data_IF_303175470039
#
_entry.id   IF_303175470039
#
_cell.length_a   1.000
_cell.length_b   1.000
_cell.length_c   1.000
_cell.angle_alpha   90.00
_cell.angle_beta   90.00
_cell.angle_gamma   90.00
#
_symmetry.space_group_name_H-M   'P 1'
#
loop_
_entity.id
_entity.type
_entity.pdbx_description
1 polymer ?
#
# COMPACT_ATOMS: atom_id res chain seq x y z
N UNK A 1 12.27 28.48 35.70
CA UNK A 1 11.29 28.49 34.15
C UNK A 1 12.81 28.44 32.81
N UNK A 2 13.07 26.91 32.40
CA UNK A 2 13.92 26.69 31.50
C UNK A 2 13.82 27.13 30.32
N UNK A 3 14.43 28.13 29.20
CA UNK A 3 13.86 27.90 27.84
C UNK A 3 14.19 26.96 27.24
N UNK A 4 13.08 26.94 26.45
CA UNK A 4 13.11 25.99 25.21
C UNK A 4 14.10 25.91 23.92
N UNK A 5 15.16 25.74 24.11
CA UNK A 5 15.99 26.00 22.81
C UNK A 5 15.51 25.69 22.04
N UNK A 6 15.06 26.38 20.70
CA UNK A 6 14.77 25.69 19.95
C UNK A 6 15.51 25.40 18.30
N UNK A 7 15.39 24.00 18.12
CA UNK A 7 16.60 23.62 17.22
C UNK A 7 16.28 23.83 15.94
N UNK A 8 17.36 23.90 15.10
CA UNK A 8 17.40 23.94 13.79
C UNK A 8 17.10 22.98 13.22
N UNK A 9 16.25 23.12 11.88
CA UNK A 9 15.15 22.24 11.35
C UNK A 9 15.94 21.03 10.36
N UNK A 10 17.39 21.47 10.41
CA UNK A 10 18.46 19.94 9.67
C UNK A 10 18.40 19.13 10.85
N UNK A 11 18.96 19.76 12.40
CA UNK A 11 19.23 19.18 12.82
C UNK A 11 18.30 17.71 13.26
N UNK A 12 16.73 18.40 13.27
CA UNK A 12 15.85 17.91 13.70
C UNK A 12 15.24 16.62 12.51
N UNK A 13 15.71 17.10 11.35
CA UNK A 13 15.67 16.01 9.93
C UNK A 13 16.53 14.91 10.44
N UNK A 14 17.66 15.14 10.67
CA UNK A 14 18.84 14.00 11.12
C UNK A 14 18.75 13.15 12.09
N UNK A 15 17.96 13.75 13.52
CA UNK A 15 17.98 13.10 14.73
C UNK A 15 16.39 12.16 14.12
N UNK A 16 15.33 12.70 13.18
CA UNK A 16 14.33 11.68 12.83
C UNK A 16 14.81 10.32 12.03
N UNK A 17 15.57 10.81 10.87
CA UNK A 17 16.58 9.68 10.07
C UNK A 17 17.54 9.02 11.27
N UNK A 18 17.99 9.12 12.13
CA UNK A 18 18.48 8.02 13.32
C UNK A 18 17.86 7.26 13.97
N UNK A 19 16.73 7.94 14.22
CA UNK A 19 15.48 7.29 14.96
C UNK A 19 14.76 6.10 13.91
N UNK A 20 14.73 6.61 12.74
CA UNK A 20 14.16 5.88 12.02
C UNK A 20 14.89 4.42 11.67
N UNK A 21 16.18 4.90 11.37
CA UNK A 21 17.04 3.96 11.55
C UNK A 21 17.55 2.92 12.51
N UNK A 22 17.45 3.39 13.79
CA UNK A 22 17.62 2.92 15.10
C UNK A 22 16.23 1.59 15.72
N UNK A 23 14.68 1.92 14.90
CA UNK A 23 13.98 1.28 14.66
C UNK A 23 14.03 0.15 13.75
N UNK A 24 14.93 -1.00 13.92
CA UNK A 24 15.00 -1.78 13.27
C UNK A 24 13.75 -2.80 13.62
N UNK A 25 13.56 -3.18 12.87
CA UNK A 25 12.42 -4.06 12.85
C UNK A 25 10.64 -3.24 13.10
N UNK A 26 9.55 -3.88 11.90
CA UNK A 26 8.45 -3.13 12.26
C UNK A 26 7.37 -3.56 10.85
N UNK A 27 6.23 -2.92 10.90
CA UNK A 27 5.78 -2.91 9.89
C UNK A 27 6.43 -2.49 8.22
N UNK A 28 6.16 -3.01 6.99
CA UNK A 28 6.78 -3.14 6.30
C UNK A 28 5.36 -2.95 4.65
N UNK A 29 5.91 -1.80 4.07
CA UNK A 29 4.89 -0.98 3.13
C UNK A 29 5.62 -1.44 2.04
N UNK A 30 4.75 -1.64 0.66
CA UNK A 30 4.76 -1.97 -0.34
C UNK A 30 3.65 -1.00 -1.42
N UNK A 31 4.14 -0.70 -2.23
CA UNK A 31 3.98 0.32 -3.25
C UNK A 31 3.52 -0.07 -5.01
N UNK A 32 2.52 -0.11 -5.59
CA UNK A 32 2.15 -0.41 -6.81
C UNK A 32 2.11 1.26 -7.69
N UNK A 33 2.58 1.74 -8.31
CA UNK A 33 2.65 3.08 -8.78
C UNK A 33 2.11 2.80 -10.23
N UNK A 34 1.07 3.83 -10.83
CA UNK A 34 0.74 4.18 -12.35
C UNK A 34 -0.35 2.55 -12.79
N UNK A 35 -0.81 2.11 -12.13
CA UNK A 35 -1.14 0.83 -12.55
C UNK A 35 -2.63 1.70 -13.67
N UNK A 36 -2.56 1.12 -14.82
CA UNK A 36 -3.93 1.14 -15.52
C UNK A 36 -4.98 1.10 -15.36
N UNK A 37 -5.73 1.13 -14.14
CA UNK A 37 -6.66 0.96 -13.84
C UNK A 37 -7.73 1.77 -13.17
N UNK A 38 -8.81 1.66 -13.65
CA UNK A 38 -9.70 2.64 -12.25
C UNK A 38 -9.51 2.54 -10.86
N UNK A 39 -9.64 3.68 -10.01
CA UNK A 39 -9.19 3.45 -8.26
C UNK A 39 -10.57 2.28 -7.97
N UNK A 40 -11.87 2.58 -8.48
CA UNK A 40 -12.59 1.87 -8.09
C UNK A 40 -12.72 0.39 -8.29
N UNK A 41 -11.98 0.20 -8.98
CA UNK A 41 -12.45 -1.66 -9.81
C UNK A 41 -11.25 -2.11 -8.64
N UNK A 42 -10.30 -1.04 -8.04
CA UNK A 42 -9.42 -1.88 -7.23
C UNK A 42 -9.60 -1.89 -5.86
N UNK A 43 -10.21 -0.78 -5.67
CA UNK A 43 -11.30 -1.03 -4.02
C UNK A 43 -12.07 -2.22 -3.28
N UNK A 44 -12.61 -2.15 -5.01
CA UNK A 44 -13.78 -3.49 -4.54
C UNK A 44 -12.69 -4.95 -4.08
N UNK A 45 -11.53 -5.21 -4.47
CA UNK A 45 -10.38 -5.85 -4.44
C UNK A 45 -9.93 -5.89 -2.64
N UNK A 46 -9.18 -4.77 -3.10
CA UNK A 46 -8.63 -4.05 -1.54
C UNK A 46 -9.28 -4.48 -0.45
N UNK A 47 -10.51 -4.12 -0.51
CA UNK A 47 -11.72 -4.26 0.67
C UNK A 47 -11.93 -5.76 1.21
N UNK A 48 -12.15 -6.20 0.59
CA UNK A 48 -12.05 -8.25 1.06
C UNK A 48 -10.67 -8.37 1.52
N UNK A 49 -9.72 -7.76 1.51
CA UNK A 49 -8.15 -8.37 2.30
C UNK A 49 -7.80 -7.31 3.58
N UNK A 50 -8.47 -6.51 3.18
CA UNK A 50 -8.20 -5.46 4.91
C UNK A 50 -8.89 -6.08 6.24
N UNK A 51 -7.32 -6.05 6.66
CA UNK A 51 -7.76 -6.76 8.08
C UNK A 51 -7.25 -8.00 8.43
N UNK A 52 -7.41 -8.89 7.27
CA UNK A 52 -7.12 -10.39 6.84
C UNK A 52 -5.62 -10.72 7.08
N UNK A 53 -5.37 -11.63 7.80
CA UNK A 53 -4.56 -12.33 7.74
C UNK A 53 -3.84 -12.96 6.59
N UNK A 54 -2.55 -12.85 6.39
CA UNK A 54 -2.20 -12.79 4.57
C UNK A 54 -1.69 -13.50 3.83
N UNK A 55 -1.96 -15.00 4.79
CA UNK A 55 -2.57 -16.36 4.30
C UNK A 55 -3.99 -16.49 3.48
N UNK A 56 -5.05 -16.08 4.26
CA UNK A 56 -6.29 -15.96 3.28
C UNK A 56 -6.25 -14.79 2.62
N UNK A 57 -5.79 -13.58 2.96
CA UNK A 57 -5.59 -12.60 1.49
C UNK A 57 -4.99 -13.01 0.25
N UNK A 58 -3.66 -13.77 0.38
CA UNK A 58 -3.07 -14.51 -1.03
C UNK A 58 -4.57 -15.64 -1.57
N UNK A 59 -4.90 -16.14 -0.42
CA UNK A 59 -6.17 -17.63 -0.70
C UNK A 59 -7.70 -16.46 -1.95
N UNK A 60 -7.68 -15.36 -1.10
CA UNK A 60 -8.81 -14.58 -1.75
C UNK A 60 -8.26 -14.26 -2.80
N UNK A 61 -7.10 -13.56 -3.42
CA UNK A 61 -6.65 -12.84 -4.00
C UNK A 61 -6.39 -13.82 -5.56
N UNK A 62 -5.65 -14.83 -5.36
CA UNK A 62 -5.80 -16.19 -5.91
C UNK A 62 -6.80 -16.48 -6.93
N UNK A 63 -7.62 -16.94 -5.73
CA UNK A 63 -9.60 -17.57 -6.32
C UNK A 63 -10.29 -15.81 -6.79
N UNK A 64 -10.12 -15.23 -7.06
CA UNK A 64 -10.85 -13.99 -7.34
C UNK A 64 -11.16 -13.72 -8.72
N UNK A 65 -11.94 -13.65 -9.22
CA UNK A 65 -12.54 -13.46 -10.49
C UNK A 65 -12.36 -12.14 -11.33
N UNK A 66 -11.78 -11.33 -10.34
CA UNK A 66 -11.42 -10.12 -10.86
C UNK A 66 -9.96 -9.51 -10.98
N UNK A 67 -9.49 -9.24 -12.44
CA UNK A 67 -8.38 -8.82 -13.30
C UNK A 67 -7.74 -8.32 -11.95
N UNK A 68 -8.15 -7.28 -11.52
CA UNK A 68 -7.55 -6.17 -10.79
C UNK A 68 -6.62 -7.47 -9.49
N UNK A 69 -7.28 -8.31 -9.24
CA UNK A 69 -6.52 -9.19 -8.17
C UNK A 69 -4.83 -9.65 -8.14
N UNK A 70 -4.80 -9.90 -9.60
CA UNK A 70 -3.59 -11.09 -9.85
C UNK A 70 -2.45 -9.65 -9.27
N UNK A 71 -2.91 -8.55 -9.95
CA UNK A 71 -1.92 -6.72 -9.25
C UNK A 71 -1.61 -7.14 -7.88
N UNK A 72 -2.87 -7.40 -7.37
CA UNK A 72 -2.67 -6.58 -5.77
C UNK A 72 -2.16 -7.95 -5.39
N UNK A 73 -2.20 -9.43 -5.52
CA UNK A 73 -1.34 -10.37 -5.11
C UNK A 73 0.13 -9.97 -5.40
N UNK A 74 0.37 -9.96 -6.31
CA UNK A 74 2.18 -9.41 -6.38
C UNK A 74 1.92 -8.30 -5.67
N UNK A 75 1.69 -7.66 -5.48
CA UNK A 75 1.63 -6.65 -4.98
C UNK A 75 2.05 -6.93 -3.31
N UNK A 76 1.45 -7.82 -2.49
CA UNK A 76 1.08 -8.90 -1.33
C UNK A 76 2.58 -9.21 -0.73
N UNK A 77 2.55 -10.21 -2.10
CA UNK A 77 3.90 -10.82 -2.11
C UNK A 77 4.70 -10.20 -2.07
N UNK A 78 5.01 -9.03 -2.93
CA UNK A 78 6.32 -8.21 -2.66
C UNK A 78 6.13 -7.41 -0.76
N UNK A 79 5.47 -7.47 -0.59
CA UNK A 79 5.33 -6.88 0.41
C UNK A 79 5.62 -7.75 1.60
N UNK A 80 5.71 -9.24 1.68
CA UNK A 80 5.57 -10.17 2.51
C UNK A 80 7.43 -10.24 2.78
N UNK A 81 8.06 -10.21 0.95
CA UNK A 81 9.03 -10.00 1.30
C UNK A 81 10.10 -8.65 1.53
N UNK A 82 9.48 -7.71 1.40
CA UNK A 82 9.69 -6.70 2.00
C UNK A 82 10.03 -7.16 3.49
N UNK A 83 8.88 -7.47 4.23
CA UNK A 83 8.74 -7.63 5.79
C UNK A 83 10.02 -8.67 6.02
N UNK A 84 10.04 -9.66 5.00
CA UNK A 84 11.20 -10.84 5.92
C UNK A 84 12.16 -10.02 5.63
N UNK A 85 12.80 -9.00 4.63
CA UNK A 85 14.01 -8.67 4.72
C UNK A 85 14.14 -7.25 6.10
N UNK A 86 12.98 -7.24 6.48
CA UNK A 86 13.44 -6.13 7.45
C UNK A 86 13.31 -6.69 9.00
N UNK A 87 12.75 -7.73 8.85
CA UNK A 87 12.90 -8.40 10.56
C UNK A 87 13.30 -9.95 10.34
N UNK A 88 15.00 -9.38 9.46
CA UNK A 88 16.02 -10.81 10.07
C UNK A 88 16.02 -11.76 10.98
N UNK A 89 15.68 -13.20 11.02
CA UNK A 89 15.41 -13.69 12.37
C UNK A 89 14.27 -14.39 12.90
N UNK A 90 13.18 -13.35 12.02
CA UNK A 90 11.83 -13.72 12.36
C UNK A 90 10.80 -14.71 11.26
N UNK A 91 10.50 -16.04 11.79
CA UNK A 91 9.79 -16.49 10.94
C UNK A 91 8.06 -15.80 10.03
N UNK A 92 8.24 -15.90 8.90
CA UNK A 92 6.75 -15.49 8.69
C UNK A 92 5.11 -16.27 9.51
N UNK A 93 5.75 -17.22 9.68
CA UNK A 93 4.78 -17.87 10.03
C UNK A 93 4.76 -18.31 11.29
N UNK A 94 5.62 -17.56 12.27
CA UNK A 94 5.36 -17.59 13.61
C UNK A 94 4.90 -16.25 14.05
N UNK A 95 4.80 -15.54 13.18
CA UNK A 95 4.68 -13.81 13.24
C UNK A 95 3.20 -13.07 12.48
N UNK A 96 2.31 -14.34 12.63
CA UNK A 96 0.94 -13.98 12.36
C UNK A 96 0.84 -12.55 11.46
N UNK A 97 1.18 -12.66 10.25
CA UNK A 97 0.85 -11.30 9.92
C UNK A 97 -0.57 -11.02 9.04
N UNK A 98 -0.46 -10.06 9.54
CA UNK A 98 -1.83 -8.73 9.22
C UNK A 98 -1.50 -8.16 8.07
N UNK A 99 -3.21 -7.95 7.00
CA UNK A 99 -2.42 -6.71 6.24
C UNK A 99 -3.65 -5.46 7.20
N UNK A 100 -2.86 -4.92 7.70
CA UNK A 100 -2.50 -3.75 8.79
C UNK A 100 -3.86 -2.55 7.90
N UNK A 101 -2.87 -2.32 6.81
CA UNK A 101 -3.86 -0.85 5.79
C UNK A 101 -3.54 -1.29 4.39
N UNK A 102 -4.72 -0.94 3.80
CA UNK A 102 -4.69 -1.00 2.24
C UNK A 102 -5.49 0.46 1.65
N UNK A 103 -4.68 1.31 1.01
CA UNK A 103 -5.32 2.11 0.44
C UNK A 103 -5.21 2.88 -1.20
N UNK A 104 -5.43 3.31 -1.67
CA UNK A 104 -6.22 3.10 -2.98
C UNK A 104 -6.15 4.80 -3.52
N UNK A 105 -5.39 4.96 -4.05
CA UNK A 105 -5.29 6.61 -4.48
C UNK A 105 -5.51 6.71 -6.01
N UNK A 106 -5.81 8.27 -6.53
CA UNK A 106 -6.11 8.49 -7.64
C UNK A 106 -4.73 8.14 -8.51
N UNK A 107 -4.42 8.43 -9.42
CA UNK A 107 -3.21 8.13 -10.18
C UNK A 107 -3.58 9.82 -11.28
N UNK A 108 -2.47 9.63 -12.63
CA UNK A 108 -2.86 10.29 -13.38
C UNK A 108 -3.50 10.25 -14.42
N UNK A 109 -4.16 11.12 -14.75
CA UNK A 109 -5.60 10.70 -15.81
C UNK A 109 -5.48 11.35 -17.47
N UNK A 110 -5.29 10.27 -18.39
CA UNK A 110 -5.42 10.69 -19.55
C UNK A 110 -6.26 11.12 -20.28
N UNK A 111 -6.85 11.82 -20.75
CA UNK A 111 -7.65 12.62 -21.75
C UNK A 111 -7.34 11.90 -22.97
N UNK A 112 -8.66 11.52 -23.95
CA UNK A 112 -9.26 10.84 -24.86
C UNK A 112 -10.97 11.64 -25.85
N UNK A 113 -10.51 11.81 -26.94
CA UNK A 113 -11.83 12.01 -27.36
C UNK A 113 -12.36 11.44 -28.16
N UNK A 114 -13.58 10.75 -28.20
CA UNK A 114 -14.11 9.86 -28.90
C UNK A 114 -15.30 10.90 -29.33
N UNK A 115 -15.48 10.77 -30.88
CA UNK A 115 -16.23 10.85 -32.02
C UNK A 115 -17.87 10.90 -31.59
N UNK A 116 -18.60 11.56 -31.29
CA UNK A 116 -20.39 11.11 -31.64
C UNK A 116 -20.93 12.09 -32.33
N UNK A 117 -22.30 11.82 -32.08
CA UNK A 117 -23.33 12.21 -33.01
C UNK A 117 -23.63 14.15 -33.68
N UNK A 118 -23.47 14.35 -34.90
CA UNK A 118 -23.73 15.81 -34.46
C UNK A 118 -22.38 16.98 -34.26
N UNK A 119 -21.56 16.21 -34.74
CA UNK A 119 -20.29 16.92 -34.60
C UNK A 119 -19.84 17.35 -33.34
N UNK A 120 -20.64 16.38 -32.25
CA UNK A 120 -19.88 16.34 -30.78
C UNK A 120 -18.73 15.85 -30.38
N UNK A 121 -17.95 16.03 -29.69
CA UNK A 121 -16.95 15.33 -29.24
C UNK A 121 -16.53 14.96 -27.53
N UNK A 122 -16.95 13.82 -27.17
CA UNK A 122 -16.99 13.19 -25.82
C UNK A 122 -15.50 12.74 -25.40
N UNK A 123 -15.55 13.53 -23.59
CA UNK A 123 -14.33 12.81 -23.58
C UNK A 123 -14.33 11.81 -22.30
N UNK A 124 -13.39 10.89 -23.14
CA UNK A 124 -13.12 9.50 -22.50
C UNK A 124 -11.69 9.66 -21.40
N UNK A 125 -11.90 9.19 -20.30
CA UNK A 125 -10.98 9.43 -19.14
C UNK A 125 -10.17 8.08 -19.13
N UNK A 126 -8.91 7.55 -19.20
CA UNK A 126 -8.21 6.86 -19.33
C UNK A 126 -7.75 6.99 -17.65
N UNK A 127 -8.54 6.91 -16.70
CA UNK A 127 -7.86 6.96 -14.92
C UNK A 127 -6.45 5.87 -15.26
N UNK A 128 -5.93 6.05 -14.18
CA UNK A 128 -4.46 5.18 -13.33
C UNK A 128 -4.65 4.87 -11.80
N UNK A 129 -3.94 4.77 -11.03
CA UNK A 129 -4.01 4.54 -10.00
C UNK A 129 -3.22 4.20 -9.24
N UNK A 130 -2.91 4.33 -7.95
CA UNK A 130 -1.61 4.09 -6.94
C UNK A 130 -2.05 3.04 -5.99
N UNK A 131 -1.26 1.98 -5.24
CA UNK A 131 -1.80 1.21 -4.17
C UNK A 131 -0.88 1.38 -3.35
N UNK A 132 -1.09 1.11 -2.02
CA UNK A 132 -0.07 1.22 -1.08
C UNK A 132 -0.69 0.24 0.15
N UNK A 133 0.21 -0.94 0.28
CA UNK A 133 -0.36 -1.67 1.12
C UNK A 133 0.53 -2.04 2.51
N UNK A 134 0.17 -2.00 3.43
CA UNK A 134 0.89 -1.92 5.01
C UNK A 134 0.86 -3.45 5.76
N UNK A 135 1.81 -4.21 5.54
CA UNK A 135 1.92 -5.56 6.52
C UNK A 135 2.13 -5.71 7.56
N UNK A 136 1.85 -6.09 8.83
CA UNK A 136 2.62 -5.95 10.06
C UNK A 136 2.30 -7.18 10.70
N UNK A 137 2.68 -7.47 11.59
CA UNK A 137 2.32 -8.24 12.61
C UNK A 137 1.54 -8.46 13.92
N UNK A 138 0.46 -9.55 13.73
CA UNK A 138 -0.57 -9.01 14.76
C UNK A 138 -0.73 -8.33 16.20
N UNK A 139 0.49 -8.92 16.59
CA UNK A 139 0.94 -7.98 18.24
C UNK A 139 0.78 -7.03 18.19
N UNK A 140 1.20 -6.05 16.95
CA UNK A 140 1.10 -5.05 17.29
C UNK A 140 -0.12 -3.73 16.94
N UNK A 141 -0.97 -4.78 16.54
CA UNK A 141 -2.35 -4.25 15.74
C UNK A 141 -3.43 -3.64 16.90
N UNK A 142 -3.04 -4.68 18.17
CA UNK A 142 -3.58 -4.34 19.54
C UNK A 142 -3.09 -3.35 20.61
N UNK A 143 -2.25 -3.00 20.25
CA UNK A 143 -1.18 -1.69 21.14
C UNK A 143 -1.41 -0.13 20.63
N UNK A 144 -1.99 -0.25 19.09
CA UNK A 144 -1.81 1.16 18.59
C UNK A 144 -3.40 1.49 18.05
#
# INVERSE_FOLDING_TARGET
MEATKKLKKSVLIRQRKEQEKAQKGGASDAKLLNCPTSPRKMRLVVDLIRGQRVENALYILKHSSKEAAARVEKLLLSAIKNWEAKNEGKSVEESELIVKEVSVGGGRQLKRLRPAPQGRGYRVRKRSNHVTLVVDSKLNVEQN
#
